data_IF_275764465032
#
_entry.id   IF_275764465032
#
_cell.length_a   1.000
_cell.length_b   1.000
_cell.length_c   1.000
_cell.angle_alpha   90.00
_cell.angle_beta   90.00
_cell.angle_gamma   90.00
#
_symmetry.space_group_name_H-M   'P 1'
#
loop_
_entity.id
_entity.type
_entity.pdbx_description
1 polymer ?
#
# COMPACT_ATOMS: atom_id res chain seq x y z
N UNK A 1 24.30 -66.44 26.65
CA UNK A 1 24.55 -65.22 26.32
C UNK A 1 25.06 -64.34 25.08
N UNK A 2 26.50 -65.17 24.11
CA UNK A 2 27.53 -64.45 23.83
C UNK A 2 26.62 -65.04 22.09
N UNK A 3 26.24 -65.88 21.99
CA UNK A 3 25.55 -66.29 20.70
C UNK A 3 24.62 -65.06 20.34
N UNK A 4 23.50 -64.65 21.14
CA UNK A 4 22.53 -63.60 21.36
C UNK A 4 23.19 -62.32 21.18
N UNK A 5 24.05 -61.88 21.42
CA UNK A 5 24.78 -60.50 21.55
C UNK A 5 25.42 -60.50 19.99
N UNK A 6 26.02 -61.72 19.65
CA UNK A 6 26.56 -61.52 17.91
C UNK A 6 25.01 -61.72 17.40
N UNK A 7 23.78 -62.52 17.53
CA UNK A 7 22.97 -62.61 16.72
C UNK A 7 22.61 -61.10 16.67
N UNK A 8 22.32 -60.25 17.58
CA UNK A 8 21.81 -58.72 17.85
C UNK A 8 23.04 -57.51 16.99
N UNK A 9 23.95 -58.13 16.83
CA UNK A 9 25.07 -56.67 16.67
C UNK A 9 25.19 -57.32 14.90
N UNK A 10 25.30 -58.54 14.41
CA UNK A 10 24.58 -58.54 13.15
C UNK A 10 23.70 -58.27 12.49
N UNK A 11 22.39 -58.57 13.15
CA UNK A 11 21.36 -58.01 12.80
C UNK A 11 21.22 -56.27 12.67
N UNK A 12 22.33 -55.39 13.89
CA UNK A 12 22.60 -53.91 13.55
C UNK A 12 23.42 -53.69 12.41
N UNK A 13 24.59 -54.47 11.91
CA UNK A 13 24.72 -54.05 10.84
C UNK A 13 23.98 -54.09 9.63
N UNK A 14 23.84 -55.27 9.36
CA UNK A 14 22.42 -55.35 8.05
C UNK A 14 21.45 -54.10 8.06
N UNK A 15 20.82 -53.77 9.20
CA UNK A 15 19.82 -52.42 9.32
C UNK A 15 20.97 -51.30 9.06
N UNK A 16 22.21 -51.20 9.42
CA UNK A 16 22.65 -49.79 9.13
C UNK A 16 22.96 -50.11 7.73
N UNK A 17 23.75 -51.34 7.30
CA UNK A 17 23.77 -51.26 5.67
C UNK A 17 23.04 -50.95 4.85
N UNK A 18 21.32 -51.68 4.95
CA UNK A 18 20.63 -51.18 4.03
C UNK A 18 19.91 -49.70 4.37
N UNK A 19 20.47 -48.91 5.59
CA UNK A 19 19.72 -47.67 5.40
C UNK A 19 20.87 -46.78 4.96
N UNK A 20 21.99 -47.32 4.93
CA UNK A 20 23.16 -46.52 4.08
C UNK A 20 22.84 -46.74 2.59
N UNK A 21 22.88 -47.79 2.10
CA UNK A 21 22.17 -48.14 1.01
C UNK A 21 20.96 -47.55 0.38
N UNK A 22 20.10 -47.24 0.94
CA UNK A 22 18.72 -46.40 0.99
C UNK A 22 19.17 -45.08 0.65
N UNK A 23 20.17 -44.34 1.41
CA UNK A 23 20.23 -42.90 1.85
C UNK A 23 20.84 -42.71 0.22
N UNK A 24 21.96 -43.54 -0.25
CA UNK A 24 22.78 -43.61 -1.63
C UNK A 24 21.88 -43.63 -2.33
N UNK A 25 20.58 -43.93 -2.43
CA UNK A 25 19.64 -44.26 -3.79
C UNK A 25 18.90 -42.94 -3.59
N UNK A 26 18.57 -42.27 -2.45
CA UNK A 26 17.62 -41.05 -2.54
C UNK A 26 18.52 -40.18 -2.62
N UNK A 27 17.32 -39.20 -4.07
CA UNK A 27 17.76 -38.00 -4.47
C UNK A 27 18.96 -36.98 -3.69
N UNK A 28 19.76 -36.52 -4.31
CA UNK A 28 20.70 -35.34 -3.15
C UNK A 28 20.10 -34.26 -3.63
N UNK A 29 18.79 -33.85 -4.08
CA UNK A 29 18.22 -32.42 -4.19
C UNK A 29 16.45 -33.05 -3.73
N UNK A 30 16.05 -32.26 -3.24
CA UNK A 30 14.26 -31.78 -3.06
C UNK A 30 13.97 -30.61 -3.85
N UNK A 31 12.89 -31.08 -4.51
CA UNK A 31 11.89 -30.19 -5.45
C UNK A 31 10.22 -30.52 -4.62
N UNK A 32 9.75 -29.76 -4.93
CA UNK A 32 8.32 -29.15 -4.39
C UNK A 32 7.66 -27.86 -5.18
N UNK A 33 6.17 -27.98 -5.86
CA UNK A 33 6.17 -26.87 -6.15
C UNK A 33 4.50 -27.19 -5.94
N UNK A 34 3.65 -25.98 -5.87
CA UNK A 34 2.29 -25.31 -6.27
C UNK A 34 1.97 -24.32 -6.98
N UNK A 35 0.63 -23.97 -7.26
CA UNK A 35 0.04 -23.29 -8.49
C UNK A 35 -1.56 -22.65 -8.20
N UNK A 36 -1.39 -21.27 -7.52
CA UNK A 36 -2.88 -21.06 -7.95
C UNK A 36 -2.97 -19.90 -8.83
N UNK A 37 -4.38 -19.45 -8.98
CA UNK A 37 -4.68 -18.57 -9.60
C UNK A 37 -5.13 -17.27 -8.81
N UNK A 38 -4.45 -15.94 -8.72
CA UNK A 38 -4.98 -15.13 -7.86
C UNK A 38 -5.89 -14.00 -8.67
N UNK A 39 -6.88 -13.64 -8.73
CA UNK A 39 -8.05 -12.31 -9.00
C UNK A 39 -7.33 -10.90 -9.07
N UNK A 40 -5.44 -10.93 -9.87
CA UNK A 40 -5.19 -9.78 -9.61
C UNK A 40 -4.40 -9.33 -10.67
N UNK A 41 -4.15 -8.59 -10.63
CA UNK A 41 -2.48 -8.17 -11.99
C UNK A 41 -1.69 -8.38 -11.60
N UNK A 42 -0.81 -9.09 -12.36
CA UNK A 42 0.33 -9.65 -11.80
C UNK A 42 1.46 -8.56 -11.40
N UNK A 43 1.22 -7.48 -11.61
CA UNK A 43 2.05 -6.66 -10.94
C UNK A 43 2.28 -6.18 -9.35
N UNK A 44 0.87 -6.36 -9.12
CA UNK A 44 0.06 -6.29 -7.26
C UNK A 44 0.83 -7.65 -6.51
N UNK A 45 0.54 -8.84 -7.51
CA UNK A 45 1.60 -9.79 -6.68
C UNK A 45 2.92 -9.85 -6.75
N UNK A 46 3.46 -9.43 -8.02
CA UNK A 46 4.92 -8.65 -7.92
C UNK A 46 5.51 -8.38 -6.78
N UNK A 47 4.65 -7.41 -6.58
CA UNK A 47 5.62 -6.18 -6.16
C UNK A 47 4.97 -6.25 -4.14
N UNK A 48 4.03 -7.21 -4.13
CA UNK A 48 3.88 -7.89 -2.67
C UNK A 48 5.32 -9.05 -2.35
N UNK A 49 5.63 -9.81 -3.53
CA UNK A 49 6.16 -10.84 -3.45
C UNK A 49 8.04 -10.44 -3.89
N UNK A 50 7.92 -8.92 -4.12
CA UNK A 50 9.38 -8.51 -4.33
C UNK A 50 9.91 -7.54 -3.41
N UNK A 51 9.42 -7.87 -2.03
CA UNK A 51 9.75 -7.21 -0.36
C UNK A 51 8.61 -7.93 0.57
N UNK A 52 9.22 -7.87 1.53
CA UNK A 52 8.81 -8.75 2.78
C UNK A 52 7.94 -7.97 3.45
N UNK A 53 7.24 -6.76 3.31
CA UNK A 53 6.55 -6.03 4.78
C UNK A 53 5.44 -6.56 5.12
N UNK A 54 4.70 -7.30 3.72
CA UNK A 54 3.72 -8.12 3.46
C UNK A 54 3.73 -9.49 4.23
N UNK A 55 4.93 -10.45 4.11
CA UNK A 55 5.31 -11.52 4.74
C UNK A 55 4.32 -12.11 5.75
N UNK A 56 4.38 -11.25 7.00
CA UNK A 56 3.62 -11.60 8.57
C UNK A 56 2.48 -12.23 7.90
N UNK A 57 1.84 -11.39 7.07
CA UNK A 57 0.29 -11.41 7.06
C UNK A 57 0.00 -12.66 5.91
N UNK A 58 1.08 -13.53 5.40
CA UNK A 58 0.86 -14.37 4.36
C UNK A 58 1.56 -15.97 4.82
N UNK A 59 2.77 -15.60 5.23
CA UNK A 59 3.30 -16.87 5.97
C UNK A 59 2.84 -17.59 6.82
N UNK A 60 2.79 -18.84 6.91
CA UNK A 60 2.69 -19.87 8.06
C UNK A 60 3.11 -19.27 9.30
N UNK A 61 4.42 -19.10 9.54
CA UNK A 61 5.50 -18.24 10.74
C UNK A 61 4.14 -17.77 12.09
N UNK A 62 3.45 -16.87 11.61
CA UNK A 62 2.72 -16.01 12.29
C UNK A 62 1.50 -17.15 13.22
N UNK A 63 1.24 -18.18 12.12
CA UNK A 63 0.60 -19.23 12.93
C UNK A 63 0.24 -20.09 13.74
N UNK A 64 2.36 -20.09 14.38
CA UNK A 64 3.16 -20.77 14.67
C UNK A 64 3.50 -20.49 15.88
N UNK A 65 3.68 -18.94 15.87
CA UNK A 65 3.88 -17.97 17.45
C UNK A 65 3.68 -16.71 16.23
N UNK A 66 2.17 -16.31 17.67
CA UNK A 66 1.96 -14.72 17.41
C UNK A 66 2.83 -13.79 17.90
N UNK A 67 4.04 -13.80 18.15
CA UNK A 67 4.87 -13.22 19.19
C UNK A 67 6.10 -13.48 18.11
N UNK A 68 6.18 -13.57 17.27
CA UNK A 68 7.73 -13.68 16.22
C UNK A 68 7.71 -12.46 16.15
N UNK A 69 9.38 -11.89 16.30
CA UNK A 69 9.81 -10.44 15.72
C UNK A 69 10.60 -11.17 14.40
N UNK A 70 10.07 -10.13 13.76
CA UNK A 70 10.85 -9.39 12.12
C UNK A 70 11.63 -8.53 12.33
N UNK A 71 12.94 -8.17 11.61
CA UNK A 71 13.71 -7.57 11.43
C UNK A 71 14.04 -7.45 9.64
N UNK A 72 13.87 -6.17 9.22
CA UNK A 72 13.70 -5.76 7.53
C UNK A 72 15.26 -5.41 7.65
N UNK A 73 16.32 -5.78 6.60
CA UNK A 73 16.95 -5.25 6.09
C UNK A 73 17.55 -5.38 4.73
N UNK A 74 18.37 -4.52 3.98
CA UNK A 74 18.66 -4.78 2.99
C UNK A 74 18.37 -3.39 2.43
N UNK A 75 17.76 -3.41 1.05
CA UNK A 75 17.01 -2.36 0.07
C UNK A 75 15.38 -2.79 0.61
N UNK A 76 14.98 -1.97 0.11
CA UNK A 76 13.23 -1.64 0.63
C UNK A 76 12.63 -2.87 -0.20
N UNK A 77 13.08 -3.33 -1.84
CA UNK A 77 12.23 -4.28 -2.34
C UNK A 77 13.63 -4.59 -4.04
N UNK A 78 12.98 -5.72 -3.93
CA UNK A 78 14.05 -6.00 -5.72
C UNK A 78 15.48 -7.30 -4.63
N UNK A 79 16.23 -7.38 -5.94
CA UNK A 79 17.64 -8.08 -5.07
C UNK A 79 17.91 -7.41 -4.06
N UNK A 80 18.26 -8.11 -2.85
CA UNK A 80 18.85 -7.64 -1.82
C UNK A 80 18.26 -7.06 -0.48
N UNK A 81 16.77 -7.11 -1.26
CA UNK A 81 15.66 -7.09 0.00
C UNK A 81 15.76 -8.35 1.23
N UNK A 82 15.73 -7.95 2.25
CA UNK A 82 16.22 -9.53 3.36
C UNK A 82 15.24 -8.91 4.56
N UNK A 83 14.41 -10.16 5.03
CA UNK A 83 13.81 -10.04 6.11
C UNK A 83 14.24 -11.78 7.13
N UNK A 84 14.19 -10.77 8.46
CA UNK A 84 14.98 -12.06 9.56
C UNK A 84 14.05 -12.61 10.92
N UNK A 85 14.08 -13.58 11.14
CA UNK A 85 13.25 -13.91 11.79
C UNK A 85 13.34 -14.66 13.30
N UNK A 86 13.25 -14.20 14.97
CA UNK A 86 13.07 -14.72 16.04
C UNK A 86 12.08 -15.84 16.46
N UNK A 87 12.01 -16.91 16.74
CA UNK A 87 10.94 -17.21 17.48
C UNK A 87 11.35 -18.09 18.73
N UNK A 88 10.60 -18.66 19.49
CA UNK A 88 10.93 -19.37 20.61
C UNK A 88 9.86 -20.97 20.16
N UNK A 89 8.73 -20.86 19.32
CA UNK A 89 8.57 -21.92 18.95
C UNK A 89 9.13 -22.85 17.64
N UNK A 90 9.58 -24.01 17.88
CA UNK A 90 10.62 -24.64 17.12
C UNK A 90 10.16 -25.21 16.05
N UNK A 91 8.39 -24.94 15.88
CA UNK A 91 8.56 -24.94 14.13
C UNK A 91 8.47 -24.21 13.45
N UNK A 92 9.05 -22.31 14.08
CA UNK A 92 8.86 -21.13 13.50
C UNK A 92 9.83 -21.23 13.03
N UNK A 93 11.02 -21.74 14.65
CA UNK A 93 12.70 -21.49 14.58
C UNK A 93 12.85 -20.02 14.15
N UNK A 94 14.05 -19.70 13.85
CA UNK A 94 15.05 -18.29 13.46
C UNK A 94 15.17 -19.13 12.27
N UNK A 95 15.05 -17.58 11.39
CA UNK A 95 15.83 -17.89 10.02
C UNK A 95 15.66 -16.37 8.96
N UNK A 96 16.15 -16.72 7.85
CA UNK A 96 16.21 -15.39 7.43
C UNK A 96 15.52 -15.60 5.48
N UNK A 97 14.84 -14.73 4.90
CA UNK A 97 14.52 -14.95 3.98
C UNK A 97 15.61 -13.33 2.68
N UNK A 98 16.09 -13.45 1.86
CA UNK A 98 16.63 -12.29 0.94
C UNK A 98 16.17 -12.75 -0.75
N UNK A 99 15.20 -11.41 -1.06
CA UNK A 99 15.58 -11.67 -2.42
C UNK A 99 16.75 -11.97 -3.32
N UNK A 100 17.21 -12.81 -3.78
CA UNK A 100 18.14 -13.32 -4.48
C UNK A 100 18.01 -12.44 -6.33
N UNK A 101 16.73 -12.90 -6.75
CA UNK A 101 16.62 -12.66 -8.01
C UNK A 101 14.90 -12.27 -8.32
N UNK A 102 14.96 -10.98 -9.42
CA UNK A 102 13.34 -10.69 -9.43
C UNK A 102 13.67 -10.21 -11.26
N UNK A 103 12.71 -10.77 -11.90
CA UNK A 103 12.93 -10.35 -13.42
C UNK A 103 11.54 -10.56 -14.46
N UNK A 104 11.09 -9.62 -14.69
CA UNK A 104 12.02 -8.47 -15.17
C UNK A 104 12.11 -7.65 -13.81
N UNK A 105 12.90 -6.62 -14.05
CA UNK A 105 13.26 -5.62 -13.29
C UNK A 105 11.62 -4.78 -12.82
N UNK A 106 11.61 -4.54 -11.51
CA UNK A 106 10.55 -3.80 -10.59
C UNK A 106 9.49 -2.65 -12.12
N UNK A 107 10.63 -1.72 -12.52
CA UNK A 107 9.84 -0.38 -13.39
C UNK A 107 9.68 -1.41 -14.67
N UNK A 108 9.63 -2.87 -15.22
CA UNK A 108 9.12 -3.38 -16.37
C UNK A 108 8.42 -4.07 -16.25
N UNK A 109 7.62 -4.75 -14.94
CA UNK A 109 6.79 -5.40 -14.75
C UNK A 109 5.07 -4.22 -15.12
N UNK A 110 5.02 -4.46 -16.23
CA UNK A 110 3.91 -3.70 -16.93
C UNK A 110 2.86 -4.28 -17.71
N UNK A 111 1.86 -3.84 -18.51
CA UNK A 111 0.77 -4.52 -18.87
C UNK A 111 1.55 -5.17 -20.11
N UNK A 112 2.41 -5.49 -20.68
CA UNK A 112 3.17 -5.97 -21.63
C UNK A 112 3.93 -7.28 -21.30
N UNK A 113 4.49 -6.84 -20.23
CA UNK A 113 5.26 -8.13 -19.55
C UNK A 113 4.04 -9.56 -19.24
N UNK A 114 4.14 -10.47 -20.18
CA UNK A 114 3.72 -11.79 -19.54
C UNK A 114 4.08 -12.67 -18.51
N UNK A 115 5.21 -12.75 -17.87
CA UNK A 115 5.93 -13.66 -17.40
C UNK A 115 6.95 -13.02 -16.38
N UNK A 116 6.59 -13.38 -15.10
CA UNK A 116 7.43 -12.51 -14.13
C UNK A 116 8.39 -14.03 -13.16
N UNK A 117 9.46 -13.91 -12.64
CA UNK A 117 10.02 -14.78 -11.84
C UNK A 117 10.94 -14.05 -10.29
N UNK A 118 10.69 -14.62 -8.97
CA UNK A 118 11.39 -14.30 -8.05
C UNK A 118 11.98 -15.47 -7.43
N UNK A 119 13.05 -14.98 -7.00
CA UNK A 119 13.58 -15.81 -6.63
C UNK A 119 14.38 -15.97 -4.81
N UNK A 120 13.59 -16.18 -3.88
CA UNK A 120 14.60 -15.74 -2.34
C UNK A 120 15.07 -17.12 -2.07
N UNK A 121 16.25 -16.89 -1.21
CA UNK A 121 17.11 -17.50 -0.59
C UNK A 121 16.52 -17.46 0.65
N UNK A 122 16.25 -18.95 0.99
CA UNK A 122 16.08 -19.27 2.53
C UNK A 122 17.32 -19.84 3.63
N UNK A 123 17.18 -18.93 4.59
CA UNK A 123 18.08 -19.72 5.78
C UNK A 123 16.96 -19.83 6.94
N UNK A 124 17.08 -21.06 7.20
CA UNK A 124 16.83 -21.52 8.19
C UNK A 124 17.07 -23.00 8.86
N UNK A 125 16.09 -23.76 9.94
CA UNK A 125 16.90 -24.78 10.49
C UNK A 125 15.88 -26.48 9.42
N UNK A 126 15.42 -26.13 8.37
CA UNK A 126 15.44 -27.15 7.51
C UNK A 126 16.75 -27.71 6.92
N UNK A 127 17.21 -29.10 6.85
CA UNK A 127 17.74 -29.73 6.75
C UNK A 127 17.97 -29.52 4.99
N UNK A 128 19.93 -29.52 4.91
CA UNK A 128 19.97 -29.35 3.34
C UNK A 128 21.07 -27.61 2.85
N UNK A 129 20.91 -27.56 1.90
CA UNK A 129 21.76 -26.22 1.86
C UNK A 129 21.12 -25.85 0.54
N UNK A 130 21.33 -24.35 0.32
CA UNK A 130 21.29 -24.00 -1.05
C UNK A 130 19.56 -24.35 -0.78
N UNK A 131 18.74 -23.28 -0.27
CA UNK A 131 17.22 -23.52 -0.11
C UNK A 131 16.71 -22.24 -0.90
N UNK A 132 16.41 -22.44 -1.52
CA UNK A 132 15.48 -21.57 -2.50
C UNK A 132 13.70 -21.44 -2.62
N UNK A 133 13.06 -20.25 -2.27
CA UNK A 133 11.89 -20.16 -2.39
C UNK A 133 11.94 -19.33 -4.50
N UNK A 134 10.93 -20.06 -5.28
CA UNK A 134 11.15 -19.44 -6.30
C UNK A 134 9.60 -19.35 -7.17
N UNK A 135 9.00 -17.89 -7.15
CA UNK A 135 7.76 -17.77 -7.53
C UNK A 135 7.92 -17.66 -9.10
N UNK A 136 7.28 -18.21 -9.99
CA UNK A 136 6.57 -18.24 -11.27
C UNK A 136 5.23 -17.59 -11.93
N UNK A 137 5.49 -16.11 -12.06
CA UNK A 137 4.04 -15.46 -12.28
C UNK A 137 4.05 -15.28 -13.80
N UNK A 138 2.62 -15.59 -14.33
CA UNK A 138 1.89 -15.65 -15.62
C UNK A 138 0.89 -15.01 -15.76
N UNK A 139 0.50 -14.03 -16.51
CA UNK A 139 -0.91 -13.46 -16.46
C UNK A 139 -1.88 -14.38 -17.64
N UNK A 140 -2.95 -14.70 -16.54
CA UNK A 140 -3.97 -15.20 -17.38
C UNK A 140 -5.41 -14.45 -17.89
N UNK A 141 -6.23 -14.86 -18.65
CA UNK A 141 -7.41 -14.22 -18.53
C UNK A 141 -7.73 -13.35 -19.53
N UNK A 142 -8.59 -13.30 -20.62
CA UNK A 142 -9.00 -12.41 -21.66
C UNK A 142 -8.19 -11.00 -21.56
N UNK A 143 -8.35 -10.36 -19.94
CA UNK A 143 -7.74 -8.97 -19.91
C UNK A 143 -6.80 -9.05 -19.47
N UNK A 144 -5.80 -10.07 -18.91
CA UNK A 144 -4.50 -9.95 -18.29
C UNK A 144 -4.60 -9.52 -16.82
N UNK A 145 -5.67 -9.79 -16.45
CA UNK A 145 -6.33 -9.62 -14.64
C UNK A 145 -6.07 -10.85 -13.68
N UNK A 146 -5.44 -12.10 -13.95
CA UNK A 146 -5.36 -13.17 -13.36
C UNK A 146 -4.23 -13.53 -13.32
N UNK A 147 -3.70 -13.83 -12.43
CA UNK A 147 -2.21 -14.29 -12.45
C UNK A 147 -1.93 -15.51 -11.46
N UNK A 148 -1.44 -16.57 -12.02
CA UNK A 148 -0.88 -17.67 -12.13
C UNK A 148 0.36 -17.53 -11.35
N UNK A 149 0.00 -17.66 -9.77
CA UNK A 149 1.13 -18.24 -9.01
C UNK A 149 1.83 -19.11 -8.91
N UNK A 150 3.06 -19.79 -9.35
CA UNK A 150 3.66 -21.03 -9.12
C UNK A 150 4.87 -20.61 -8.13
N UNK A 151 4.71 -21.48 -7.07
CA UNK A 151 5.60 -20.86 -5.77
C UNK A 151 6.43 -22.54 -5.77
N UNK A 152 7.81 -22.93 -5.94
CA UNK A 152 8.38 -23.79 -5.80
C UNK A 152 9.48 -23.56 -4.60
N UNK A 153 10.38 -24.77 -4.07
CA UNK A 153 10.86 -24.76 -2.72
C UNK A 153 11.85 -26.16 -3.45
N UNK A 154 13.26 -25.73 -3.46
CA UNK A 154 14.17 -26.17 -4.03
C UNK A 154 15.52 -26.29 -3.14
N UNK A 155 16.11 -27.17 -3.06
CA UNK A 155 16.78 -28.00 -1.68
C UNK A 155 18.05 -28.84 -2.21
N UNK A 156 19.15 -28.73 -2.01
CA UNK A 156 20.41 -29.28 -1.80
C UNK A 156 20.66 -30.54 -0.92
N UNK A 157 21.21 -31.81 -0.89
CA UNK A 157 21.28 -32.23 0.02
C UNK A 157 22.65 -33.06 0.18
N UNK A 158 23.12 -32.67 -1.33
CA UNK A 158 24.52 -33.26 -1.43
C UNK A 158 25.35 -34.55 -1.27
N UNK A 159 25.92 -34.80 -1.37
CA UNK A 159 26.31 -36.41 -0.18
C UNK A 159 26.08 -36.47 1.29
N UNK A 160 25.75 -35.81 1.92
CA UNK A 160 25.15 -35.92 3.39
C UNK A 160 24.06 -37.40 2.97
N UNK A 161 24.26 -38.28 3.99
CA UNK A 161 23.47 -39.42 3.45
C UNK A 161 22.21 -39.32 5.04
N UNK A 162 22.64 -38.38 5.82
CA UNK A 162 21.88 -37.92 7.00
C UNK A 162 20.41 -36.98 6.13
N UNK A 163 21.48 -36.29 5.79
CA UNK A 163 19.78 -34.89 5.50
C UNK A 163 19.38 -35.74 3.99
N UNK A 164 19.56 -36.51 3.35
CA UNK A 164 19.08 -37.14 2.15
C UNK A 164 17.64 -37.64 2.30
N UNK A 165 18.15 -38.31 3.86
CA UNK A 165 16.41 -38.71 4.37
C UNK A 165 15.39 -37.82 4.88
N UNK A 166 15.92 -36.88 4.80
CA UNK A 166 14.98 -34.98 4.67
C UNK A 166 14.05 -35.14 3.59
N UNK A 167 14.54 -35.83 2.55
CA UNK A 167 13.36 -35.75 1.14
C UNK A 167 12.30 -36.15 1.45
N UNK A 168 12.47 -37.50 2.24
CA UNK A 168 11.02 -38.02 2.78
C UNK A 168 9.68 -37.32 3.35
N UNK A 169 10.36 -35.98 3.72
CA UNK A 169 9.18 -34.82 4.95
C UNK A 169 9.62 -34.02 4.08
N UNK A 170 10.23 -33.84 2.68
CA UNK A 170 9.95 -32.53 2.20
C UNK A 170 8.10 -32.01 1.64
N UNK A 171 7.18 -33.21 1.78
CA UNK A 171 5.82 -32.41 2.07
C UNK A 171 5.06 -32.86 3.27
N UNK A 172 5.84 -32.17 4.42
CA UNK A 172 5.87 -31.86 5.57
C UNK A 172 5.81 -29.90 5.67
N UNK A 173 6.95 -29.48 6.24
CA UNK A 173 6.92 -28.00 6.79
C UNK A 173 7.04 -27.35 5.53
N UNK A 174 7.99 -27.48 4.47
CA UNK A 174 8.03 -26.55 3.44
C UNK A 174 6.95 -26.97 2.39
N UNK A 175 6.18 -27.43 2.35
CA UNK A 175 5.26 -28.05 1.31
C UNK A 175 3.69 -27.14 2.12
N UNK A 176 3.49 -27.48 3.26
CA UNK A 176 2.88 -26.99 4.41
C UNK A 176 2.87 -24.71 4.06
N UNK A 177 4.06 -25.09 3.82
CA UNK A 177 4.71 -23.10 4.20
C UNK A 177 3.96 -22.77 2.76
N UNK A 178 4.51 -23.88 1.74
CA UNK A 178 3.80 -23.04 0.05
C UNK A 178 1.77 -22.99 0.39
N UNK A 179 1.95 -23.97 0.82
CA UNK A 179 0.26 -23.95 0.78
C UNK A 179 -0.44 -22.58 1.31
N UNK A 180 -0.22 -22.62 2.85
CA UNK A 180 -0.52 -21.61 3.65
C UNK A 180 -0.35 -20.39 2.92
N UNK A 181 1.17 -20.36 2.54
CA UNK A 181 1.36 -19.51 2.06
C UNK A 181 1.08 -18.50 1.08
N UNK A 182 0.22 -19.51 -0.23
CA UNK A 182 -0.75 -19.22 -1.24
C UNK A 182 -2.37 -19.02 -1.13
N UNK A 183 -2.48 -19.64 -0.12
CA UNK A 183 -4.00 -19.17 0.64
C UNK A 183 -4.10 -18.09 0.58
N UNK A 184 -3.03 -17.81 1.76
CA UNK A 184 -2.99 -16.72 2.41
C UNK A 184 -2.46 -15.11 1.56
N UNK A 185 -1.94 -15.27 0.75
CA UNK A 185 -1.67 -14.31 -0.13
C UNK A 185 -2.81 -13.83 -1.01
N UNK A 186 -3.49 -14.59 -1.80
CA UNK A 186 -4.97 -14.56 -1.93
C UNK A 186 -5.75 -13.41 -1.18
N UNK A 187 -5.88 -13.74 0.27
CA UNK A 187 -6.92 -13.02 1.20
C UNK A 187 -6.40 -11.86 1.55
N UNK A 188 -4.82 -11.70 1.22
CA UNK A 188 -4.00 -10.27 1.26
C UNK A 188 -3.96 -9.70 0.39
N UNK A 189 -4.24 -10.39 -1.08
CA UNK A 189 -4.53 -9.26 -2.17
C UNK A 189 -5.27 -8.98 -2.49
N UNK A 190 -6.56 -9.58 -1.83
CA UNK A 190 -7.77 -9.29 -2.19
C UNK A 190 -8.14 -8.03 -1.48
N UNK A 191 -7.82 -7.44 -0.25
CA UNK A 191 -8.06 -6.60 0.65
C UNK A 191 -7.27 -5.21 -0.64
N UNK A 192 -6.02 -5.37 -1.82
CA UNK A 192 -5.90 -4.54 -2.28
C UNK A 192 -7.13 -4.04 -4.26
N UNK A 193 -7.16 -2.71 -4.12
CA UNK A 193 -7.83 -2.56 -5.45
C UNK A 193 -7.66 -2.43 -6.64
N UNK A 194 -8.15 -3.04 -7.47
CA UNK A 194 -8.17 -3.49 -8.74
C UNK A 194 -7.88 -2.38 -9.47
N UNK A 195 -6.54 -1.81 -9.63
CA UNK A 195 -6.06 -0.88 -10.63
C UNK A 195 -4.58 -0.67 -10.73
N UNK A 196 -4.32 -0.25 -12.26
CA UNK A 196 -3.05 -0.44 -12.70
C UNK A 196 -2.31 1.04 -12.26
N UNK A 197 -1.64 1.10 -11.49
CA UNK A 197 -0.50 1.94 -10.58
C UNK A 197 1.06 1.82 -11.29
N UNK A 198 1.42 1.16 -12.60
CA UNK A 198 2.37 0.88 -13.20
C UNK A 198 3.35 2.44 -13.25
N UNK A 199 2.57 3.26 -13.35
CA UNK A 199 3.29 4.87 -13.73
C UNK A 199 3.18 6.02 -12.45
N UNK A 200 3.02 4.92 -11.30
CA UNK A 200 2.87 5.68 -9.93
C UNK A 200 4.38 5.65 -8.91
N UNK A 201 5.33 6.39 -8.68
CA UNK A 201 5.89 6.43 -8.14
C UNK A 201 5.93 7.34 -6.85
N UNK A 202 4.84 6.86 -5.72
CA UNK A 202 4.40 7.67 -4.57
C UNK A 202 5.24 8.43 -4.18
N UNK A 203 5.30 9.87 -4.04
CA UNK A 203 6.23 10.89 -3.01
C UNK A 203 5.72 10.54 -1.87
N UNK A 204 6.71 10.55 -0.56
CA UNK A 204 6.57 10.57 1.02
C UNK A 204 6.91 12.08 1.12
N UNK A 205 5.66 12.56 1.87
CA UNK A 205 6.08 14.12 2.50
C UNK A 205 5.27 13.79 3.61
N UNK A 206 6.33 14.29 4.23
CA UNK A 206 5.64 15.25 5.55
C UNK A 206 5.42 16.19 5.93
N UNK A 207 3.84 16.12 6.51
CA UNK A 207 3.11 16.99 6.42
C UNK A 207 2.86 17.60 7.88
N UNK A 208 2.58 19.10 8.32
CA UNK A 208 2.26 19.14 9.70
C UNK A 208 1.10 19.46 9.85
N UNK A 209 0.74 19.55 10.87
CA UNK A 209 -0.63 19.52 11.72
C UNK A 209 -1.18 21.03 11.14
N UNK A 210 -2.15 21.36 10.46
CA UNK A 210 -2.38 22.31 10.07
C UNK A 210 -4.45 22.44 10.66
N UNK A 211 -4.28 23.85 11.47
CA UNK A 211 -5.25 24.22 11.74
C UNK A 211 -6.40 24.31 10.75
N UNK A 212 -7.56 23.81 10.38
CA UNK A 212 -8.78 24.10 9.12
C UNK A 212 -9.98 24.27 9.60
N UNK A 213 -10.94 25.27 8.80
CA UNK A 213 -12.36 25.35 8.97
C UNK A 213 -12.92 24.36 8.30
N UNK A 214 -14.10 23.45 8.16
CA UNK A 214 -14.25 22.63 7.01
C UNK A 214 -15.73 22.44 7.15
N UNK A 215 -16.51 22.48 5.80
CA UNK A 215 -18.05 21.83 5.79
C UNK A 215 -18.14 20.40 5.44
N UNK A 216 -18.48 19.51 6.12
CA UNK A 216 -19.40 18.60 5.38
C UNK A 216 -20.62 18.87 3.93
N UNK A 217 -20.30 17.80 3.32
CA UNK A 217 -21.00 18.06 1.75
C UNK A 217 -21.20 16.63 1.33
N UNK A 218 -22.64 16.68 0.85
CA UNK A 218 -22.76 15.40 0.58
C UNK A 218 -23.53 15.50 -1.31
N UNK A 219 -22.74 14.89 -2.07
CA UNK A 219 -23.68 15.01 -3.40
C UNK A 219 -24.10 13.57 -3.72
N UNK A 220 -25.02 13.98 -4.88
CA UNK A 220 -25.54 12.70 -6.08
C UNK A 220 -24.42 12.64 -6.58
N UNK A 221 -24.10 12.16 -7.35
CA UNK A 221 -23.30 11.22 -8.71
C UNK A 221 -23.30 11.74 -10.05
N UNK A 222 -25.36 11.13 -9.62
CA UNK A 222 -25.59 12.00 -10.95
C UNK A 222 -25.67 13.23 -11.36
N UNK A 223 -26.23 14.17 -10.80
CA UNK A 223 -25.93 15.50 -10.94
C UNK A 223 -24.65 16.25 -11.47
N UNK A 224 -22.93 15.40 -11.59
CA UNK A 224 -21.97 15.92 -12.35
C UNK A 224 -21.20 16.58 -11.77
N UNK A 225 -20.62 16.98 -13.05
CA UNK A 225 -19.45 18.04 -12.18
C UNK A 225 -20.03 19.56 -11.57
N UNK A 226 -21.06 20.33 -12.25
CA UNK A 226 -21.90 21.18 -11.93
C UNK A 226 -21.96 21.33 -10.00
N UNK A 227 -22.71 20.10 -10.04
CA UNK A 227 -22.75 20.04 -8.57
C UNK A 227 -21.79 19.83 -7.08
N UNK A 228 -20.53 19.24 -8.15
CA UNK A 228 -19.46 18.84 -7.31
C UNK A 228 -18.81 19.96 -6.56
N UNK A 229 -18.86 21.37 -8.18
CA UNK A 229 -18.09 22.81 -8.31
C UNK A 229 -18.75 23.53 -7.52
N UNK A 230 -20.48 23.52 -7.63
CA UNK A 230 -21.18 24.27 -7.04
C UNK A 230 -20.96 24.24 -5.40
N UNK A 231 -21.44 22.98 -5.31
CA UNK A 231 -21.33 22.70 -3.48
C UNK A 231 -19.88 22.97 -3.09
N UNK A 232 -18.39 22.40 -3.51
CA UNK A 232 -17.18 23.47 -3.41
C UNK A 232 -17.58 24.56 -2.84
N UNK A 233 -17.99 25.28 -3.76
CA UNK A 233 -17.75 27.12 -3.82
C UNK A 233 -18.83 27.32 -2.71
N UNK A 234 -19.49 27.07 -2.68
CA UNK A 234 -20.81 27.16 -1.29
C UNK A 234 -19.89 27.22 -0.10
N UNK A 235 -19.89 25.79 0.11
CA UNK A 235 -18.72 25.41 1.24
C UNK A 235 -17.63 26.54 1.76
N UNK A 236 -16.96 26.69 0.29
CA UNK A 236 -15.86 28.16 0.47
C UNK A 236 -16.28 29.34 0.99
N UNK A 237 -17.40 29.50 0.59
CA UNK A 237 -18.06 31.18 0.41
C UNK A 237 -18.49 31.15 2.23
N UNK A 238 -18.82 29.37 2.97
CA UNK A 238 -19.38 29.56 4.45
C UNK A 238 -18.09 29.44 4.92
N UNK A 239 -17.21 28.56 4.48
CA UNK A 239 -15.88 28.98 5.12
C UNK A 239 -15.18 30.11 5.33
N UNK A 240 -15.04 30.94 5.08
CA UNK A 240 -14.56 32.31 4.78
C UNK A 240 -15.14 33.24 5.26
N UNK A 241 -17.24 33.42 5.24
CA UNK A 241 -17.60 34.11 6.28
C UNK A 241 -17.26 33.94 7.76
N UNK A 242 -17.31 32.56 8.23
CA UNK A 242 -16.97 31.82 9.48
C UNK A 242 -15.59 32.51 10.03
N UNK A 243 -14.87 32.48 9.12
CA UNK A 243 -13.05 33.20 8.74
C UNK A 243 -12.96 34.50 9.62
N UNK A 244 -14.03 35.00 8.95
CA UNK A 244 -13.91 36.99 8.99
C UNK A 244 -14.61 36.62 10.37
N UNK A 245 -15.49 36.37 10.55
CA UNK A 245 -16.54 36.25 12.19
C UNK A 245 -15.75 36.11 13.17
N UNK A 246 -15.06 34.85 13.15
CA UNK A 246 -14.26 34.16 13.97
C UNK A 246 -12.46 35.50 14.21
N UNK A 247 -12.35 36.33 13.06
CA UNK A 247 -11.23 37.46 12.87
C UNK A 247 -10.01 36.25 12.85
N UNK A 248 -10.02 35.09 12.48
CA UNK A 248 -8.75 34.14 11.75
C UNK A 248 -8.40 34.40 10.04
N UNK A 249 -7.25 34.37 9.05
CA UNK A 249 -7.34 34.42 7.76
C UNK A 249 -6.53 33.32 7.45
N UNK A 250 -7.37 32.73 6.09
CA UNK A 250 -7.27 31.55 5.58
C UNK A 250 -6.21 31.79 4.49
N UNK A 251 -4.82 30.51 5.19
CA UNK A 251 -4.02 30.70 4.66
C UNK A 251 -3.42 29.82 3.40
N UNK A 252 -4.46 29.35 2.79
CA UNK A 252 -3.55 28.32 1.88
C UNK A 252 -4.97 28.02 0.89
N UNK A 253 -4.64 26.95 0.01
CA UNK A 253 -5.45 26.45 -1.22
C UNK A 253 -6.82 25.46 -0.11
N UNK A 254 -7.75 25.62 -1.01
CA UNK A 254 -9.00 24.46 -0.84
C UNK A 254 -8.48 23.51 -0.57
N UNK A 255 -8.68 22.00 0.31
CA UNK A 255 -8.64 20.72 0.66
C UNK A 255 -9.71 20.21 0.52
N UNK A 256 -9.47 19.14 0.16
CA UNK A 256 -11.02 18.21 -0.13
C UNK A 256 -10.51 16.97 0.61
N UNK A 257 -11.62 16.50 2.06
CA UNK A 257 -11.06 15.18 2.28
C UNK A 257 -12.29 14.29 2.16
N UNK A 258 -11.90 13.24 1.61
CA UNK A 258 -12.66 11.99 1.13
C UNK A 258 -13.62 11.47 2.35
N UNK A 259 -14.58 11.33 2.54
CA UNK A 259 -15.58 10.96 3.49
C UNK A 259 -15.74 9.07 2.73
N UNK A 260 -16.78 9.11 1.71
CA UNK A 260 -16.95 8.17 1.13
C UNK A 260 -17.74 8.43 -0.47
N UNK A 261 -17.22 7.75 -1.03
CA UNK A 261 -16.92 7.58 -2.37
C UNK A 261 -18.13 6.19 -2.83
N UNK A 262 -19.48 6.49 -2.51
CA UNK A 262 -20.53 5.07 -2.97
C UNK A 262 -20.43 5.49 -4.25
N UNK A 263 -21.88 4.20 -4.77
CA UNK A 263 -22.10 4.14 -6.20
C UNK A 263 -23.21 5.33 -6.37
N UNK A 264 -23.55 5.89 -5.60
CA UNK A 264 -24.86 7.09 -5.92
C UNK A 264 -24.27 8.56 -5.23
N UNK A 265 -23.44 8.18 -4.38
CA UNK A 265 -22.76 9.31 -3.43
C UNK A 265 -21.94 9.60 -2.89
N UNK A 266 -21.27 10.86 -3.43
CA UNK A 266 -19.91 11.19 -2.96
C UNK A 266 -20.73 12.36 -1.47
N UNK A 267 -20.07 11.98 -0.40
CA UNK A 267 -19.68 12.13 0.69
C UNK A 267 -18.12 12.67 0.97
N UNK A 268 -18.04 14.13 1.31
CA UNK A 268 -16.46 14.72 1.28
C UNK A 268 -16.47 16.24 2.63
N UNK A 269 -15.47 16.70 3.00
CA UNK A 269 -15.05 17.63 3.64
C UNK A 269 -14.94 18.95 2.65
N UNK A 270 -15.00 19.70 2.13
CA UNK A 270 -13.92 21.06 1.93
C UNK A 270 -13.63 21.83 3.43
N UNK A 271 -12.14 21.90 3.46
CA UNK A 271 -11.45 23.05 3.93
C UNK A 271 -10.42 23.67 3.16
N UNK A 272 -10.60 25.06 4.48
CA UNK A 272 -9.10 26.03 4.33
C UNK A 272 -8.50 25.97 5.37
N UNK A 273 -7.10 25.80 5.25
CA UNK A 273 -5.93 26.14 6.17
C UNK A 273 -6.86 27.33 7.26
N UNK A 274 -6.30 27.80 8.06
CA UNK A 274 -6.59 28.84 8.53
C UNK A 274 -5.04 28.95 9.86
N UNK A 275 -4.80 30.54 10.15
CA UNK A 275 -3.79 30.90 10.88
C UNK A 275 -3.46 30.99 12.26
N UNK A 276 -4.94 30.40 12.76
CA UNK A 276 -4.81 29.97 14.62
C UNK A 276 -5.47 28.60 15.02
N UNK A 277 -4.44 28.17 15.45
CA UNK A 277 -5.04 26.78 16.07
C UNK A 277 -6.14 26.77 17.52
N UNK A 278 -6.22 28.18 17.93
CA UNK A 278 -7.17 28.19 18.97
C UNK A 278 -8.35 29.29 18.71
N UNK A 279 -9.66 29.45 18.89
CA UNK A 279 -10.96 30.21 18.08
C UNK A 279 -11.56 30.32 19.33
N UNK A 280 -12.00 31.45 19.79
CA UNK A 280 -12.82 32.11 20.08
C UNK A 280 -14.60 31.80 19.80
N UNK A 281 -14.97 31.02 19.91
CA UNK A 281 -16.50 30.55 19.96
C UNK A 281 -17.41 30.98 21.43
N UNK A 282 -18.19 31.48 20.94
CA UNK A 282 -19.30 32.01 22.00
C UNK A 282 -18.43 32.64 23.40
N UNK A 283 -17.44 33.13 23.42
CA UNK A 283 -16.64 33.91 24.80
C UNK A 283 -15.42 33.24 24.98
N UNK A 284 -15.52 31.85 24.41
CA UNK A 284 -14.64 31.45 25.29
C UNK A 284 -13.59 30.62 24.03
N UNK A 285 -12.00 30.46 24.53
CA UNK A 285 -11.11 30.21 23.84
C UNK A 285 -10.75 28.69 23.88
N UNK A 286 -11.39 27.41 22.60
CA UNK A 286 -10.65 26.71 22.43
C UNK A 286 -9.78 25.96 21.37
N UNK A 287 -9.33 25.33 22.22
CA UNK A 287 -7.87 24.92 21.53
C UNK A 287 -8.17 23.49 20.40
N UNK A 288 -8.15 24.11 19.15
CA UNK A 288 -8.00 22.75 18.17
C UNK A 288 -7.36 21.44 18.18
N UNK A 289 -7.87 20.57 18.05
CA UNK A 289 -7.55 18.97 18.47
C UNK A 289 -7.64 18.35 16.92
N UNK A 290 -6.89 17.36 16.81
CA UNK A 290 -6.94 16.16 15.65
C UNK A 290 -8.28 15.62 15.94
N UNK A 291 -8.80 15.05 14.79
CA UNK A 291 -9.99 14.43 14.98
C UNK A 291 -9.93 12.78 15.72
N UNK A 292 -11.21 12.76 16.06
CA UNK A 292 -11.21 10.80 16.74
C UNK A 292 -12.24 10.17 16.35
N UNK A 293 -11.76 8.88 16.36
CA UNK A 293 -12.38 7.58 15.98
C UNK A 293 -13.73 8.16 16.43
N UNK A 294 -15.39 8.13 16.08
CA UNK A 294 -16.55 7.98 16.45
C UNK A 294 -16.07 6.97 17.87
N UNK A 295 -17.04 7.24 18.63
CA UNK A 295 -17.56 6.10 19.46
C UNK A 295 -18.12 5.19 19.28
N UNK A 296 -17.42 3.83 19.23
CA UNK A 296 -18.37 2.96 18.86
C UNK A 296 -19.81 2.56 19.76
N UNK A 297 -21.08 2.22 19.52
CA UNK A 297 -22.25 2.52 20.01
C UNK A 297 -22.67 0.66 20.03
N UNK A 298 -22.38 0.65 21.15
CA UNK A 298 -21.98 -0.74 21.22
C UNK A 298 -23.74 -1.18 22.05
N UNK A 299 -24.39 -0.35 22.02
CA UNK A 299 -25.91 -0.79 22.09
C UNK A 299 -26.56 -0.83 20.40
N UNK A 300 -25.49 -0.91 19.43
CA UNK A 300 -26.34 -0.84 18.02
C UNK A 300 -26.62 -2.35 17.77
N UNK A 301 -28.30 -3.02 17.04
CA UNK A 301 -28.27 -3.81 17.23
C UNK A 301 -27.61 -4.79 15.82
N UNK A 302 -26.69 -5.68 15.96
CA UNK A 302 -26.27 -5.98 14.83
C UNK A 302 -26.59 -6.77 13.57
N UNK A 303 -28.23 -6.21 12.87
CA UNK A 303 -28.70 -6.27 12.05
C UNK A 303 -29.02 -5.14 11.36
N UNK A 304 -28.61 -4.36 10.89
CA UNK A 304 -28.48 -3.07 10.52
C UNK A 304 -28.66 -3.10 8.83
N UNK A 305 -28.71 -4.31 8.30
CA UNK A 305 -28.50 -4.66 7.00
C UNK A 305 -29.67 -3.66 6.17
N UNK A 306 -30.33 -2.74 6.76
CA UNK A 306 -31.42 -1.36 5.78
C UNK A 306 -30.72 -0.12 6.50
N UNK A 307 -30.28 0.31 5.48
CA UNK A 307 -29.81 2.03 5.78
C UNK A 307 -31.01 2.71 6.54
N UNK A 308 -31.39 2.79 7.86
CA UNK A 308 -32.46 3.59 8.65
C UNK A 308 -32.14 4.68 8.16
N UNK A 309 -33.02 5.71 7.39
CA UNK A 309 -32.72 7.05 7.54
C UNK A 309 -31.92 7.54 8.67
N UNK A 310 -31.15 8.36 9.03
CA UNK A 310 -30.54 9.22 9.86
C UNK A 310 -31.61 9.68 11.08
N UNK A 311 -31.54 9.41 11.83
CA UNK A 311 -32.82 9.91 12.98
C UNK A 311 -32.02 11.52 13.28
N UNK A 312 -33.29 12.39 13.22
CA UNK A 312 -32.85 14.00 13.33
C UNK A 312 -31.48 14.10 14.47
N UNK A 313 -30.20 14.21 13.96
CA UNK A 313 -29.78 14.63 14.67
C UNK A 313 -29.76 15.92 15.64
N UNK A 314 -30.03 15.81 16.87
CA UNK A 314 -30.30 17.37 17.32
C UNK A 314 -28.98 18.14 16.91
N UNK A 315 -29.39 19.56 16.25
CA UNK A 315 -28.76 20.68 15.56
C UNK A 315 -27.18 20.93 16.82
N UNK A 316 -26.65 20.36 16.47
CA UNK A 316 -25.14 21.24 17.08
C UNK A 316 -24.91 22.56 16.97
N UNK A 317 -24.66 22.90 18.40
CA UNK A 317 -24.35 24.29 18.49
C UNK A 317 -23.03 24.68 18.45
N UNK A 318 -23.22 25.98 18.24
CA UNK A 318 -21.71 26.46 18.01
C UNK A 318 -20.51 26.39 19.87
N UNK A 319 -19.73 25.78 19.57
CA UNK A 319 -18.94 25.09 20.76
C UNK A 319 -19.11 23.87 21.47
N UNK A 320 -20.13 23.23 20.81
CA UNK A 320 -20.31 21.53 20.79
C UNK A 320 -19.30 20.97 19.93
N UNK A 321 -18.93 19.67 20.15
CA UNK A 321 -17.88 18.80 19.18
C UNK A 321 -18.81 18.31 18.51
N UNK A 322 -18.92 17.26 17.18
CA UNK A 322 -19.69 16.46 16.48
C UNK A 322 -18.71 14.67 16.97
N UNK A 323 -19.37 13.94 16.16
CA UNK A 323 -18.57 12.78 16.45
C UNK A 323 -17.52 12.18 16.10
N UNK A 324 -16.52 13.19 15.37
CA UNK A 324 -15.33 13.14 15.27
C UNK A 324 -14.56 13.73 16.10
N UNK A 325 -15.16 14.87 17.40
CA UNK A 325 -14.35 15.58 17.98
C UNK A 325 -13.74 16.62 17.26
N UNK A 326 -14.51 17.37 16.50
CA UNK A 326 -14.39 18.65 15.67
C UNK A 326 -15.37 19.88 16.10
N UNK A 327 -14.82 20.92 16.57
CA UNK A 327 -15.26 21.91 17.14
C UNK A 327 -16.32 22.20 15.79
N UNK A 328 -18.04 22.57 16.35
CA UNK A 328 -18.26 23.32 15.80
C UNK A 328 -18.27 24.86 15.69
N UNK A 329 -18.19 25.52 15.20
CA UNK A 329 -17.97 26.94 14.96
C UNK A 329 -19.31 27.54 14.55
N UNK A 330 -19.64 27.66 13.49
CA UNK A 330 -21.25 28.39 13.16
C UNK A 330 -21.35 27.54 11.77
N UNK A 331 -23.20 26.98 12.34
CA UNK A 331 -23.75 26.41 11.40
C UNK A 331 -23.75 24.68 11.31
N UNK A 332 -22.87 24.66 9.94
CA UNK A 332 -22.44 23.40 9.35
C UNK A 332 -20.66 23.51 9.37
N UNK A 333 -20.50 24.59 9.67
CA UNK A 333 -18.77 24.94 9.15
C UNK A 333 -18.01 24.02 11.04
N UNK A 334 -17.06 23.60 10.45
CA UNK A 334 -16.47 22.56 12.07
C UNK A 334 -15.21 23.38 11.71
N UNK A 335 -14.20 22.92 13.03
CA UNK A 335 -13.23 23.60 12.93
C UNK A 335 -12.21 22.18 13.82
N UNK A 336 -10.72 22.27 13.14
CA UNK A 336 -10.32 20.87 13.46
C UNK A 336 -8.62 21.00 13.63
N UNK A 337 -8.04 20.39 13.79
CA UNK A 337 -6.19 20.19 13.09
C UNK A 337 -6.36 18.76 11.96
N UNK A 338 -5.65 19.00 11.09
CA UNK A 338 -5.68 18.23 9.63
C UNK A 338 -4.66 17.45 10.45
N UNK A 339 -4.42 16.22 9.45
CA UNK A 339 -3.63 15.15 9.63
C UNK A 339 -2.24 15.98 9.61
N UNK A 340 -1.10 15.84 10.45
CA UNK A 340 0.31 15.80 10.24
C UNK A 340 1.16 14.72 10.59
N UNK A 341 1.98 14.40 9.74
CA UNK A 341 2.99 13.25 9.81
C UNK A 341 3.23 12.84 8.09
N UNK A 342 3.98 11.44 7.94
CA UNK A 342 4.00 10.84 6.47
C UNK A 342 2.60 10.57 5.85
N UNK A 343 2.94 11.02 4.83
CA UNK A 343 1.79 11.05 3.63
C UNK A 343 2.05 10.90 2.46
N UNK A 344 1.73 9.58 1.27
CA UNK A 344 1.98 9.12 0.51
C UNK A 344 1.09 10.23 -0.51
N UNK A 345 2.27 11.04 -1.61
CA UNK A 345 1.64 12.26 -2.33
C UNK A 345 1.43 11.74 -3.78
N UNK A 346 0.64 11.69 -4.69
CA UNK A 346 0.18 11.65 -5.84
C UNK A 346 -0.45 12.83 -6.91
N UNK A 347 0.03 13.09 -7.97
CA UNK A 347 -0.74 14.04 -8.79
C UNK A 347 -1.56 13.62 -10.32
N UNK A 348 -2.55 14.44 -9.82
CA UNK A 348 -3.40 14.48 -10.70
C UNK A 348 -3.47 15.55 -12.16
N UNK A 349 -3.74 15.20 -13.46
CA UNK A 349 -3.69 16.18 -14.03
C UNK A 349 -5.55 16.20 -14.71
N UNK A 350 -6.60 16.54 -14.64
CA UNK A 350 -7.70 16.43 -14.89
C UNK A 350 -8.65 17.06 -14.23
N UNK A 351 -9.96 16.49 -14.48
CA UNK A 351 -11.26 16.90 -13.73
C UNK A 351 -10.83 16.27 -12.45
N UNK A 352 -11.92 16.56 -11.44
CA UNK A 352 -12.12 16.13 -10.07
C UNK A 352 -12.52 14.64 -9.69
N UNK A 353 -12.88 13.85 -11.00
CA UNK A 353 -13.38 12.41 -11.17
C UNK A 353 -12.16 11.39 -11.13
N UNK A 354 -10.98 11.96 -11.95
CA UNK A 354 -10.02 11.40 -11.78
C UNK A 354 -9.05 11.18 -10.63
N UNK A 355 -9.31 12.52 -9.81
CA UNK A 355 -8.70 12.23 -8.40
C UNK A 355 -9.09 10.62 -7.47
N UNK A 356 -10.31 10.04 -7.96
CA UNK A 356 -10.49 8.98 -7.26
C UNK A 356 -9.72 7.76 -7.28
N UNK A 357 -8.88 7.99 -9.10
CA UNK A 357 -8.52 6.89 -9.34
C UNK A 357 -6.80 6.74 -8.78
N UNK A 358 -6.41 7.97 -8.67
CA UNK A 358 -4.99 8.24 -8.05
C UNK A 358 -5.03 8.03 -6.75
N UNK A 359 -5.99 8.04 -5.75
CA UNK A 359 -6.13 7.51 -4.63
C UNK A 359 -6.41 6.02 -4.47
N UNK A 360 -7.09 5.49 -5.46
CA UNK A 360 -7.16 3.87 -5.48
C UNK A 360 -5.95 3.25 -5.76
N UNK A 361 -5.30 4.13 -6.81
CA UNK A 361 -3.84 3.49 -6.98
C UNK A 361 -2.38 4.12 -6.15
N UNK A 362 -3.27 5.07 -4.95
CA UNK A 362 -2.11 5.15 -4.15
C UNK A 362 -2.18 4.43 -2.54
N UNK A 363 -3.75 3.82 -2.38
CA UNK A 363 -4.03 2.94 -1.66
C UNK A 363 -3.54 1.15 -2.09
N UNK A 364 -3.73 1.02 -3.56
CA UNK A 364 -2.92 -0.01 -4.06
C UNK A 364 -1.51 -0.13 -3.85
N UNK A 365 -0.85 0.67 -3.72
CA UNK A 365 0.74 0.40 -3.81
C UNK A 365 1.00 0.61 -2.42
N UNK A 366 0.53 1.06 -1.20
CA UNK A 366 0.77 1.78 0.03
C UNK A 366 0.10 -0.08 0.58
N UNK A 367 -0.41 -0.86 0.49
CA UNK A 367 -1.27 -2.03 0.44
C UNK A 367 -0.64 -2.93 -0.06
N UNK A 368 0.45 -3.03 -1.17
CA UNK A 368 1.41 -3.67 -1.91
C UNK A 368 2.89 -3.47 -1.18
N UNK A 369 3.21 -2.41 -0.77
CA UNK A 369 4.47 -1.69 -0.45
C UNK A 369 4.48 -1.57 1.35
N UNK A 370 3.49 -2.19 2.36
CA UNK A 370 3.27 -2.43 3.34
C UNK A 370 2.97 -1.13 4.35
N UNK A 371 2.79 -0.28 3.47
CA UNK A 371 2.29 0.96 4.45
C UNK A 371 0.99 0.90 4.64
N UNK A 372 0.58 1.59 6.15
CA UNK A 372 -0.34 1.94 6.76
C UNK A 372 -1.46 3.02 6.73
N UNK A 373 -2.62 2.87 6.61
CA UNK A 373 -3.58 4.21 6.80
C UNK A 373 -4.78 3.68 7.28
N UNK A 374 -5.01 4.94 7.66
CA UNK A 374 -6.61 4.90 8.39
C UNK A 374 -7.47 5.69 7.73
N UNK A 375 -8.84 4.96 6.96
CA UNK A 375 -9.67 6.03 6.10
C UNK A 375 -10.75 6.52 6.95
N UNK A 376 -10.70 6.65 8.32
CA UNK A 376 -11.73 6.79 9.15
C UNK A 376 -11.14 8.04 9.64
N UNK A 377 -10.21 8.25 10.41
CA UNK A 377 -10.11 9.43 10.59
C UNK A 377 -9.21 10.40 10.11
N UNK A 378 -7.59 9.68 9.92
CA UNK A 378 -6.98 10.24 8.88
C UNK A 378 -7.40 10.16 7.49
N UNK A 379 -7.96 10.46 6.76
CA UNK A 379 -8.22 10.26 5.87
C UNK A 379 -7.65 10.81 4.25
N UNK A 380 -7.62 10.43 3.35
CA UNK A 380 -7.51 10.65 1.76
C UNK A 380 -7.76 12.32 1.40
N UNK A 381 -7.14 13.05 1.07
CA UNK A 381 -7.66 14.33 1.09
C UNK A 381 -6.51 14.70 -0.64
N UNK A 382 -7.18 15.36 -1.19
CA UNK A 382 -6.32 16.53 -2.06
C UNK A 382 -6.51 17.93 -2.29
N UNK A 383 -5.64 18.46 -2.49
CA UNK A 383 -5.46 19.68 -2.91
C UNK A 383 -5.32 20.20 -4.19
N UNK A 384 -6.16 20.94 -4.82
CA UNK A 384 -5.76 21.74 -5.92
C UNK A 384 -4.83 22.42 -5.99
N UNK A 385 -3.69 22.29 -6.42
CA UNK A 385 -2.31 23.08 -7.18
C UNK A 385 -2.49 24.05 -7.96
N UNK A 386 -3.43 23.58 -9.58
CA UNK A 386 -3.33 24.20 -10.41
C UNK A 386 -5.07 24.28 -10.51
N UNK A 387 -5.63 25.60 -10.92
CA UNK A 387 -7.05 25.41 -11.29
C UNK A 387 -6.97 25.13 -12.96
N UNK A 388 -8.00 24.69 -13.64
CA UNK A 388 -8.49 24.69 -14.80
C UNK A 388 -8.61 25.60 -15.87
N UNK A 389 -7.61 26.26 -16.62
CA UNK A 389 -7.74 27.42 -17.35
C UNK A 389 -8.33 27.02 -18.54
N UNK A 390 -8.90 27.98 -19.37
CA UNK A 390 -9.50 28.07 -20.81
C UNK A 390 -9.24 29.53 -20.92
N UNK A 391 -9.55 29.37 -22.86
CA UNK A 391 -9.47 30.30 -23.43
C UNK A 391 -10.65 31.02 -23.70
N UNK A 392 -11.03 32.28 -24.06
CA UNK A 392 -12.04 33.14 -24.62
C UNK A 392 -13.12 32.59 -25.25
N UNK A 393 -13.22 31.45 -26.04
CA UNK A 393 -13.91 30.25 -26.66
C UNK A 393 -14.30 29.40 -25.78
N UNK A 394 -13.89 29.05 -24.50
CA UNK A 394 -14.29 27.78 -23.25
C UNK A 394 -13.06 27.29 -23.62
N UNK A 395 -12.46 26.98 -24.42
CA UNK A 395 -11.60 25.37 -24.47
C UNK A 395 -10.63 25.79 -23.55
N UNK A 396 -10.49 24.57 -22.96
CA UNK A 396 -9.34 23.95 -22.05
C UNK A 396 -8.09 24.14 -22.51
N UNK A 397 -7.07 24.82 -21.94
CA UNK A 397 -6.00 25.41 -22.60
C UNK A 397 -5.02 24.55 -21.31
N UNK A 398 -5.34 24.58 -20.14
CA UNK A 398 -4.40 23.72 -19.05
C UNK A 398 -5.27 23.12 -17.84
N UNK A 399 -5.70 21.95 -17.85
CA UNK A 399 -6.13 20.71 -17.17
C UNK A 399 -5.97 21.52 -15.46
N UNK A 400 -6.87 20.89 -14.73
CA UNK A 400 -6.76 21.22 -13.23
C UNK A 400 -5.29 20.05 -12.74
N UNK A 401 -4.80 20.78 -11.59
CA UNK A 401 -3.49 19.64 -10.88
C UNK A 401 -3.96 19.68 -9.56
N UNK A 402 -4.23 18.08 -9.42
CA UNK A 402 -4.43 18.21 -7.94
C UNK A 402 -3.43 17.05 -7.51
N UNK A 403 -3.14 17.74 -5.99
CA UNK A 403 -1.75 17.01 -5.35
C UNK A 403 -2.62 15.72 -4.63
N UNK A 404 -2.86 14.44 -4.84
CA UNK A 404 -3.37 13.74 -3.53
C UNK A 404 -2.40 13.40 -2.57
N UNK A 405 -3.21 12.99 -1.64
CA UNK A 405 -2.59 12.30 -0.60
C UNK A 405 -3.59 11.31 0.26
N UNK A 406 -2.70 10.50 0.24
CA UNK A 406 -2.47 9.50 1.49
C UNK A 406 -1.99 9.45 2.83
N UNK A 407 -2.53 9.73 3.66
CA UNK A 407 -2.23 9.36 5.34
C UNK A 407 -1.81 8.28 5.62
N UNK A 408 0.34 7.84 5.69
CA UNK A 408 0.01 6.92 6.58
C UNK A 408 0.49 7.11 7.59
N UNK A 409 0.18 5.78 8.82
CA UNK A 409 0.31 5.45 10.30
C UNK A 409 1.93 5.16 10.14
N UNK A 410 2.76 4.86 8.97
CA UNK A 410 4.44 4.15 9.23
C UNK A 410 4.88 4.36 7.83
N UNK A 411 6.11 4.40 8.05
CA UNK A 411 7.10 4.68 6.88
C UNK A 411 8.03 3.48 6.66
N UNK A 412 7.69 2.68 5.52
CA UNK A 412 8.30 1.79 4.90
C UNK A 412 9.73 2.58 4.26
N UNK A 413 10.75 1.46 4.12
CA UNK A 413 11.95 2.26 3.68
C UNK A 413 11.68 2.33 2.11
N UNK A 414 12.15 3.66 1.72
CA UNK A 414 11.95 4.68 0.71
C UNK A 414 12.67 4.11 -0.64
N UNK A 415 12.06 4.31 -1.55
CA UNK A 415 12.87 3.88 -2.76
C UNK A 415 13.90 4.67 -2.84
N UNK A 416 14.83 5.05 -3.62
CA UNK A 416 15.91 6.20 -3.87
C UNK A 416 15.23 7.27 -4.98
N UNK A 417 13.97 7.18 -5.62
CA UNK A 417 13.76 7.85 -6.09
C UNK A 417 12.45 8.67 -5.01
N UNK A 418 11.76 8.06 -4.31
CA UNK A 418 11.08 8.83 -3.22
C UNK A 418 12.00 9.09 -2.20
N UNK A 419 13.13 8.64 -1.93
CA UNK A 419 14.26 9.41 -1.12
C UNK A 419 14.98 10.79 -1.60
N UNK A 420 14.96 10.56 -2.95
CA UNK A 420 15.33 12.17 -3.72
C UNK A 420 14.26 12.96 -3.92
N UNK A 421 12.84 12.81 -3.66
CA UNK A 421 11.70 13.18 -3.89
C UNK A 421 11.01 13.83 -4.57
N UNK A 422 11.45 12.99 -5.80
CA UNK A 422 10.73 13.05 -7.17
C UNK A 422 9.23 12.92 -7.20
N UNK A 423 8.53 14.15 -7.22
CA UNK A 423 7.10 13.57 -7.84
C UNK A 423 7.09 13.50 -9.39
N UNK A 424 6.12 12.20 -9.24
CA UNK A 424 5.84 11.87 -10.57
C UNK A 424 4.48 12.19 -10.82
N UNK A 425 3.58 12.64 -11.91
CA UNK A 425 2.44 12.60 -12.76
C UNK A 425 1.96 11.03 -12.48
N UNK A 426 0.47 10.73 -11.88
CA UNK A 426 0.17 9.57 -11.90
C UNK A 426 -0.83 9.16 -13.51
N UNK A 427 -1.14 10.13 -13.79
CA UNK A 427 -2.16 9.91 -15.13
C UNK A 427 -2.16 11.09 -16.12
N UNK A 428 -1.50 10.76 -17.23
CA UNK A 428 -0.73 11.70 -18.34
C UNK A 428 -2.29 11.96 -18.73
N UNK A 429 -3.65 12.60 -18.68
CA UNK A 429 -4.10 13.09 -19.47
C UNK A 429 -3.86 14.23 -19.77
N UNK A 430 -3.33 14.06 -21.65
CA UNK A 430 -2.66 14.86 -22.25
C UNK A 430 -3.48 15.95 -22.17
N UNK A 431 -3.05 17.25 -22.21
CA UNK A 431 -3.81 18.28 -22.09
C UNK A 431 -4.00 18.41 -23.61
N UNK A 432 -4.90 19.52 -24.39
CA UNK A 432 -4.16 19.88 -26.12
C UNK A 432 -2.86 20.14 -25.92
N UNK A 433 -2.02 19.40 -26.66
CA UNK A 433 -0.63 19.76 -26.69
C UNK A 433 -0.49 21.27 -26.70
N UNK A 434 0.24 22.20 -25.86
CA UNK A 434 0.43 23.40 -26.02
C UNK A 434 1.04 23.65 -27.49
N UNK A 435 0.29 24.08 -28.38
CA UNK A 435 1.16 24.77 -29.59
C UNK A 435 2.15 25.85 -29.36
N UNK A 436 3.33 24.74 -29.94
CA UNK A 436 4.17 25.92 -30.23
C UNK A 436 5.24 26.07 -28.59
N UNK A 437 6.05 25.01 -28.44
CA UNK A 437 7.71 25.10 -27.55
C UNK A 437 8.22 24.33 -28.83
N UNK A 438 8.58 25.41 -29.71
CA UNK A 438 9.88 24.39 -30.19
C UNK A 438 10.65 24.16 -29.23
N UNK A 439 11.98 23.46 -29.44
CA UNK A 439 12.86 23.22 -28.45
C UNK A 439 14.02 24.43 -28.56
N UNK A 440 14.20 25.26 -27.74
CA UNK A 440 15.06 26.04 -28.07
C UNK A 440 16.91 25.56 -28.58
N UNK A 441 17.10 26.26 -29.67
CA UNK A 441 18.42 26.05 -30.47
C UNK A 441 19.80 26.09 -29.25
N UNK A 442 19.93 24.57 -29.51
CA UNK A 442 21.28 24.28 -28.67
C UNK A 442 22.33 25.16 -28.81
N UNK A 443 22.63 25.72 -27.56
CA UNK A 443 23.64 27.20 -27.58
C UNK A 443 24.79 26.45 -28.03
N UNK A 444 25.46 26.90 -29.36
CA UNK A 444 26.65 26.07 -29.76
C UNK A 444 27.88 26.96 -28.56
N UNK A 445 28.24 26.17 -27.84
CA UNK A 445 29.97 26.52 -27.04
C UNK A 445 30.73 26.79 -28.11
N UNK A 446 31.09 27.86 -28.35
CA UNK A 446 32.46 28.52 -29.11
C UNK A 446 33.40 27.81 -28.80
N UNK A 447 33.95 27.14 -29.40
CA UNK A 447 35.54 26.45 -29.27
C UNK A 447 36.37 27.18 -28.64
N UNK A 448 37.30 27.42 -27.96
CA UNK A 448 38.17 28.47 -27.59
C UNK A 448 39.45 28.12 -28.76
N UNK A 449 40.31 29.53 -29.61
CA UNK A 449 41.20 29.53 -30.70
C UNK A 449 42.38 29.44 -29.67
N UNK A 450 43.03 28.20 -30.33
CA UNK A 450 44.30 27.83 -29.54
C UNK A 450 45.38 28.67 -30.36
N UNK A 451 46.09 29.69 -29.59
CA UNK A 451 47.02 30.36 -30.26
C UNK A 451 48.35 29.23 -29.91
N UNK A 452 49.06 29.16 -31.11
CA UNK A 452 50.61 28.70 -31.20
C UNK A 452 50.90 27.09 -30.85
#
# INVERSE_FOLDING_TARGET
MRARVLEFLMALVIVAAIGVLAAVIMPGTGHIERSMVIGKDMRQVYDVLDNFHRLPEFSVLNSYDAHIKYNYSGKAFGPGAEVSWTSSDVRAGNGSLTVDSATPDFNKVDGTAKTAQIVWDLENGWKGYDKTFTFALERQGSRNQLTNVTWSYDVKYGWNLVNRFANLYIHGDPDSFIEFGLNNLQNVLASVPNVDYKDLIPYIRQTDPTPVLLVPVTIQLKDGNDAYTGSVSKAISQIQATAKKLGVNVTGPRIVFTTNYGDTTYTYDVAMPIDSSALNVNGQTQQLTAPTPPALDNNAPADAGTAAAPAAAEALKPGDHDKFGRLVVDGDVRATLAFGGPALEGVWNGTFVGVRSTRDELKAYALTHGYKFDDVVNRSYDIMAKPEMKDAQGNITSYAEFDVYLPTTNTPDQTPEQAAGIKQPTLDVAGPAAAGSAPAPASTAAAPAGKH
#
